data_IF_474784902882
#
_entry.id   IF_474784902882
#
_cell.length_a   1.000
_cell.length_b   1.000
_cell.length_c   1.000
_cell.angle_alpha   90.00
_cell.angle_beta   90.00
_cell.angle_gamma   90.00
#
_symmetry.space_group_name_H-M   'P 1'
#
loop_
_entity.id
_entity.type
_entity.pdbx_description
1 polymer ?
#
# COMPACT_ATOMS: atom_id res chain seq x y z
N UNK A 1 -27.91 2.44 -23.67
CA UNK A 1 -26.18 1.91 -23.81
C UNK A 1 -25.62 2.75 -24.54
N UNK A 2 -24.28 3.59 -24.07
CA UNK A 2 -23.59 4.65 -25.06
C UNK A 2 -22.39 3.54 -25.69
N UNK A 3 -22.56 4.07 -27.19
CA UNK A 3 -21.14 3.50 -27.73
C UNK A 3 -20.26 3.12 -27.24
N UNK A 4 -19.74 4.18 -26.36
CA UNK A 4 -18.34 3.58 -25.64
C UNK A 4 -18.54 2.53 -25.13
N UNK A 5 -19.42 2.07 -24.18
CA UNK A 5 -19.76 1.43 -22.87
C UNK A 5 -19.92 -0.32 -23.93
N UNK A 6 -20.39 -0.44 -25.05
CA UNK A 6 -20.64 -1.52 -25.88
C UNK A 6 -18.97 -1.78 -26.43
N UNK A 7 -18.07 -0.26 -26.77
CA UNK A 7 -16.93 -1.23 -27.08
C UNK A 7 -16.24 -1.68 -26.26
N UNK A 8 -16.00 -1.01 -24.63
CA UNK A 8 -15.17 -1.37 -23.78
C UNK A 8 -15.27 -2.78 -23.16
N UNK A 9 -17.57 -3.26 -23.54
CA UNK A 9 -17.89 -4.76 -22.88
C UNK A 9 -17.03 -5.95 -24.08
N UNK A 10 -17.16 -5.46 -25.44
CA UNK A 10 -16.72 -6.29 -26.18
C UNK A 10 -15.17 -6.46 -26.02
N UNK A 11 -14.18 -5.38 -25.43
CA UNK A 11 -12.81 -5.58 -25.59
C UNK A 11 -12.53 -6.24 -24.26
N UNK A 12 -13.06 -6.10 -22.77
CA UNK A 12 -12.89 -7.13 -21.75
C UNK A 12 -13.62 -8.22 -21.51
N UNK A 13 -14.59 -8.63 -22.97
CA UNK A 13 -14.93 -9.99 -23.65
C UNK A 13 -13.57 -10.71 -24.25
N UNK A 14 -12.73 -9.76 -24.69
CA UNK A 14 -11.88 -10.73 -25.51
C UNK A 14 -10.18 -10.06 -25.18
N UNK A 15 -10.06 -10.25 -23.90
CA UNK A 15 -9.12 -9.92 -23.35
C UNK A 15 -8.04 -11.50 -23.50
N UNK A 16 -6.74 -10.81 -24.35
CA UNK A 16 -5.26 -11.51 -24.26
C UNK A 16 -4.59 -11.84 -22.97
N UNK A 17 -5.20 -13.42 -22.87
CA UNK A 17 -4.59 -14.02 -22.33
C UNK A 17 -3.81 -14.93 -22.17
N UNK A 18 -2.83 -15.45 -21.50
CA UNK A 18 -1.77 -16.35 -21.32
C UNK A 18 -2.71 -18.14 -21.63
N UNK A 19 -2.79 -19.01 -22.33
CA UNK A 19 -3.40 -20.16 -22.67
C UNK A 19 -3.42 -21.08 -21.77
N UNK A 20 -2.46 -20.95 -20.93
CA UNK A 20 -1.90 -22.13 -19.68
C UNK A 20 -2.91 -22.07 -18.70
N UNK A 21 -3.37 -23.51 -18.18
CA UNK A 21 -4.82 -23.75 -17.27
C UNK A 21 -5.95 -23.40 -17.65
N UNK A 22 -6.45 -23.09 -19.22
CA UNK A 22 -7.88 -22.72 -19.38
C UNK A 22 -7.14 -21.17 -19.65
N UNK A 23 -6.13 -20.55 -19.90
CA UNK A 23 -6.34 -19.28 -19.65
C UNK A 23 -6.17 -18.78 -18.33
N UNK A 24 -5.01 -17.58 -18.26
CA UNK A 24 -4.74 -16.58 -17.56
C UNK A 24 -5.60 -15.94 -16.53
N UNK A 25 -6.20 -16.13 -15.49
CA UNK A 25 -7.36 -14.80 -14.51
C UNK A 25 -6.07 -13.08 -14.88
N UNK A 26 -5.12 -13.20 -14.42
CA UNK A 26 -4.60 -12.46 -13.90
C UNK A 26 -5.00 -10.58 -14.23
N UNK A 27 -5.56 -10.83 -15.89
CA UNK A 27 -6.12 -9.29 -16.42
C UNK A 27 -7.23 -9.06 -15.97
N UNK A 28 -8.34 -10.07 -15.88
CA UNK A 28 -9.39 -10.05 -15.50
C UNK A 28 -9.43 -9.56 -14.16
N UNK A 29 -8.96 -10.17 -12.99
CA UNK A 29 -8.91 -10.00 -11.33
C UNK A 29 -8.53 -8.25 -11.39
N UNK A 30 -7.03 -7.85 -12.47
CA UNK A 30 -6.54 -6.91 -12.53
C UNK A 30 -7.88 -5.49 -12.53
N UNK A 31 -8.75 -5.89 -13.68
CA UNK A 31 -9.39 -5.10 -13.81
C UNK A 31 -10.18 -4.92 -12.73
N UNK A 32 -11.16 -6.04 -12.47
CA UNK A 32 -11.69 -6.04 -10.89
C UNK A 32 -11.42 -5.46 -10.01
N UNK A 33 -10.35 -5.65 -9.80
CA UNK A 33 -9.57 -4.98 -8.99
C UNK A 33 -9.47 -3.46 -8.65
N UNK A 34 -9.08 -2.89 -10.34
CA UNK A 34 -9.15 -1.44 -10.47
C UNK A 34 -10.68 -0.90 -10.47
N UNK A 35 -11.59 -1.57 -10.64
CA UNK A 35 -13.12 -1.28 -10.71
C UNK A 35 -13.65 -1.20 -8.97
N UNK A 36 -13.24 -1.47 -8.18
CA UNK A 36 -13.28 -1.58 -6.74
C UNK A 36 -12.85 -0.48 -6.14
N UNK A 37 -11.42 0.05 -6.60
CA UNK A 37 -11.08 1.43 -6.26
C UNK A 37 -11.31 2.43 -6.50
N UNK A 38 -12.26 2.51 -8.00
CA UNK A 38 -12.99 3.54 -8.32
C UNK A 38 -14.50 3.51 -7.32
N UNK A 39 -15.03 2.53 -7.66
CA UNK A 39 -16.14 2.36 -6.79
C UNK A 39 -16.40 2.96 -5.52
N UNK A 40 -15.10 2.38 -4.43
CA UNK A 40 -14.55 2.95 -3.45
C UNK A 40 -14.20 4.20 -2.88
N UNK A 41 -13.72 5.00 -4.55
CA UNK A 41 -13.02 6.45 -4.53
C UNK A 41 -12.11 6.47 -4.05
N UNK A 42 -11.38 5.39 -4.09
CA UNK A 42 -9.76 5.56 -4.16
C UNK A 42 -8.79 5.76 -5.33
N UNK A 43 -10.17 6.29 -6.07
CA UNK A 43 -9.46 6.64 -7.72
C UNK A 43 -9.97 8.15 -7.90
N UNK A 44 -9.36 9.03 -7.54
CA UNK A 44 -10.19 10.24 -7.77
C UNK A 44 -9.61 10.96 -9.62
N UNK A 45 -8.35 10.52 -9.84
CA UNK A 45 -7.92 10.58 -11.06
C UNK A 45 -7.75 9.79 -11.71
N UNK A 46 -7.63 10.07 -13.62
CA UNK A 46 -6.87 9.07 -14.43
C UNK A 46 -5.65 8.57 -13.99
N UNK A 47 -5.48 8.24 -12.52
CA UNK A 47 -4.19 8.12 -12.52
C UNK A 47 -3.87 6.78 -11.61
N UNK A 48 -3.46 5.71 -11.48
CA UNK A 48 -3.63 4.63 -11.21
C UNK A 48 -2.20 4.16 -10.62
N UNK A 49 -1.47 4.19 -9.71
CA UNK A 49 -0.07 4.13 -9.49
C UNK A 49 -0.44 2.24 -8.29
N UNK A 50 0.53 1.44 -8.54
CA UNK A 50 0.74 0.27 -7.44
C UNK A 50 0.81 0.81 -6.11
N UNK A 51 -0.70 0.33 -5.66
CA UNK A 51 -0.76 0.78 -4.45
C UNK A 51 -0.77 -0.48 -3.54
N UNK A 52 -0.76 -0.66 -2.19
CA UNK A 52 -1.32 -1.56 -1.11
C UNK A 52 -2.45 -1.63 -1.41
N UNK A 53 -2.93 -1.09 -1.54
CA UNK A 53 -4.64 -1.63 -1.52
C UNK A 53 -4.85 -1.88 -2.79
N UNK A 54 -4.52 -1.72 -4.32
CA UNK A 54 -4.92 -2.10 -5.35
C UNK A 54 -4.34 -4.04 -5.19
N UNK A 55 -2.90 -4.12 -4.41
CA UNK A 55 -2.38 -5.87 -4.22
C UNK A 55 -3.08 -6.30 -3.73
N UNK A 56 -3.74 -5.43 -2.31
CA UNK A 56 -4.34 -6.39 -1.30
C UNK A 56 -6.11 -6.49 -2.55
N UNK A 57 -6.28 -5.81 -2.82
CA UNK A 57 -7.93 -6.23 -3.74
C UNK A 57 -7.87 -7.24 -4.80
N UNK A 58 -6.39 -7.35 -6.03
CA UNK A 58 -6.32 -8.34 -6.43
C UNK A 58 -6.09 -9.79 -5.77
N UNK A 59 -5.54 -9.89 -4.63
CA UNK A 59 -5.00 -10.59 -3.74
C UNK A 59 -6.58 -11.44 -2.98
N UNK A 60 -7.54 -10.37 -2.67
CA UNK A 60 -9.16 -10.95 -2.26
C UNK A 60 -9.60 -11.18 -3.20
N UNK A 61 -9.55 -10.63 -4.48
CA UNK A 61 -10.70 -10.92 -5.51
C UNK A 61 -10.11 -12.64 -5.88
N UNK A 62 -8.79 -12.70 -6.05
CA UNK A 62 -8.14 -13.88 -6.72
C UNK A 62 -8.29 -14.63 -5.92
N UNK A 63 -8.61 -14.90 -4.38
CA UNK A 63 -8.64 -15.53 -3.27
C UNK A 63 -10.13 -16.45 -3.54
N UNK A 64 -10.85 -15.07 -4.09
CA UNK A 64 -13.07 -15.65 -4.22
C UNK A 64 -12.72 -16.12 -5.84
N UNK A 65 -12.09 -15.77 -6.68
CA UNK A 65 -12.55 -16.12 -7.98
C UNK A 65 -11.82 -16.94 -8.43
N UNK A 66 -10.26 -17.18 -8.37
CA UNK A 66 -9.41 -18.13 -8.98
C UNK A 66 -9.28 -19.62 -8.15
N UNK A 67 -9.33 -20.57 -9.08
CA UNK A 67 -9.54 -22.29 -8.70
C UNK A 67 -8.04 -22.33 -10.00
N UNK A 68 -7.88 -21.61 -10.53
CA UNK A 68 -6.29 -22.92 -11.07
C UNK A 68 -5.11 -22.45 -10.50
N UNK A 69 -4.17 -23.27 -11.44
CA UNK A 69 -2.65 -22.97 -10.75
C UNK A 69 -2.28 -21.91 -10.60
N UNK A 70 -2.83 -20.61 -11.16
CA UNK A 70 -1.74 -20.01 -11.38
C UNK A 70 -1.75 -18.96 -9.71
N UNK A 71 -0.33 -18.55 -9.81
CA UNK A 71 0.13 -17.84 -8.64
C UNK A 71 -0.98 -16.04 -8.51
N UNK A 72 -0.97 -15.66 -7.55
CA UNK A 72 -1.48 -14.22 -7.07
C UNK A 72 -0.42 -12.79 -7.53
N UNK A 73 0.11 -12.69 -8.73
CA UNK A 73 0.93 -11.84 -8.71
C UNK A 73 0.83 -10.86 -9.86
N UNK A 74 0.41 -9.21 -9.55
CA UNK A 74 0.12 -7.94 -9.98
C UNK A 74 0.66 -7.53 -10.76
N UNK A 75 2.32 -7.57 -11.05
CA UNK A 75 3.14 -7.07 -11.21
C UNK A 75 2.98 -7.27 -13.04
N UNK A 76 3.04 -8.29 -13.42
CA UNK A 76 2.51 -8.72 -14.80
C UNK A 76 1.45 -8.27 -15.48
N UNK A 77 0.52 -8.47 -14.85
CA UNK A 77 -0.53 -8.10 -15.36
C UNK A 77 -1.10 -6.72 -15.78
N UNK A 78 -0.39 -5.71 -14.89
CA UNK A 78 -0.39 -4.57 -14.47
C UNK A 78 0.58 -4.21 -15.90
N UNK A 79 1.41 -4.37 -15.88
CA UNK A 79 2.81 -4.03 -16.97
C UNK A 79 2.25 -4.54 -18.26
N UNK A 80 1.46 -5.94 -18.70
CA UNK A 80 1.02 -6.51 -19.89
C UNK A 80 -0.49 -5.97 -20.16
N UNK A 81 -1.37 -5.71 -19.56
CA UNK A 81 -2.36 -5.07 -19.85
C UNK A 81 -2.52 -3.58 -20.72
N UNK A 82 -1.43 -3.02 -21.08
CA UNK A 82 -1.00 -2.11 -22.28
C UNK A 82 -1.27 -2.69 -23.31
N UNK A 83 -1.35 -3.69 -23.56
CA UNK A 83 -1.36 -4.86 -24.86
C UNK A 83 -2.77 -4.63 -25.35
N UNK A 84 -3.73 -4.30 -24.53
CA UNK A 84 -5.02 -4.21 -24.79
C UNK A 84 -5.71 -2.81 -25.20
N UNK A 85 -4.74 -1.70 -25.02
CA UNK A 85 -4.71 -0.42 -25.82
C UNK A 85 -5.61 0.29 -25.41
N UNK A 86 -6.29 0.25 -24.28
CA UNK A 86 -6.67 0.95 -23.21
C UNK A 86 -6.07 1.51 -21.92
N UNK A 87 -5.15 0.86 -21.51
CA UNK A 87 -4.58 1.44 -20.30
C UNK A 87 -2.94 1.62 -20.58
N UNK A 88 -2.41 2.92 -20.26
CA UNK A 88 -0.82 3.38 -20.86
C UNK A 88 -0.08 3.72 -19.53
N UNK A 89 1.06 3.18 -19.87
CA UNK A 89 1.98 3.12 -18.66
C UNK A 89 2.58 4.45 -18.64
N UNK A 90 2.37 4.89 -17.41
CA UNK A 90 3.71 6.53 -17.63
C UNK A 90 5.42 5.93 -16.36
N UNK A 91 6.38 6.42 -17.42
CA UNK A 91 7.67 6.19 -16.41
C UNK A 91 7.70 7.43 -15.81
N UNK A 92 8.32 7.28 -14.26
CA UNK A 92 9.41 8.19 -13.87
C UNK A 92 9.99 8.89 -14.52
N UNK A 93 10.12 10.66 -14.24
CA UNK A 93 10.74 11.27 -14.74
C UNK A 93 12.16 10.89 -15.19
N UNK A 94 13.05 10.51 -16.71
CA UNK A 94 14.26 9.94 -17.27
C UNK A 94 14.01 8.76 -17.30
N UNK A 95 12.81 8.03 -17.15
CA UNK A 95 13.19 6.62 -17.45
C UNK A 95 12.29 5.81 -18.31
N UNK A 96 11.62 7.28 -19.40
CA UNK A 96 10.90 6.74 -20.06
C UNK A 96 11.66 5.69 -21.44
N UNK A 97 12.88 5.84 -21.79
CA UNK A 97 13.39 5.05 -22.31
C UNK A 97 13.67 3.73 -21.91
N UNK A 98 13.81 3.43 -20.62
CA UNK A 98 13.98 1.94 -20.00
C UNK A 98 12.80 1.40 -19.84
N UNK A 99 11.93 2.04 -19.82
CA UNK A 99 10.40 1.80 -20.02
C UNK A 99 9.89 1.55 -21.43
N UNK A 100 10.13 1.76 -22.29
CA UNK A 100 9.78 1.41 -23.80
C UNK A 100 10.56 0.25 -24.16
N UNK A 101 11.70 0.05 -23.75
CA UNK A 101 12.77 -1.22 -23.73
C UNK A 101 12.31 -2.52 -23.24
N UNK A 102 11.60 -2.58 -21.75
CA UNK A 102 11.20 -3.10 -20.97
C UNK A 102 9.96 -4.23 -21.42
N UNK A 103 10.28 -5.52 -21.88
CA UNK A 103 9.78 -6.52 -22.59
C UNK A 103 8.57 -7.14 -21.34
N UNK A 104 9.61 -7.21 -20.18
CA UNK A 104 8.95 -8.34 -19.13
C UNK A 104 9.22 -7.00 -17.69
N UNK A 105 8.54 -8.01 -16.87
CA UNK A 105 8.64 -6.89 -15.30
C UNK A 105 8.36 -8.00 -14.48
N UNK A 106 9.34 -8.77 -14.09
CA UNK A 106 10.21 -10.23 -13.26
C UNK A 106 9.60 -9.77 -11.48
N UNK A 107 9.07 -8.04 -10.96
CA UNK A 107 8.82 -8.26 -9.79
C UNK A 107 8.43 -6.67 -9.25
N UNK A 108 7.45 -6.61 -8.25
CA UNK A 108 6.80 -4.98 -8.21
C UNK A 108 7.80 -3.90 -7.88
N UNK A 109 8.85 -4.63 -7.29
CA UNK A 109 10.23 -3.88 -6.71
C UNK A 109 10.49 -3.09 -8.29
N UNK A 110 10.68 -3.73 -9.55
CA UNK A 110 11.34 -2.86 -10.55
C UNK A 110 9.65 -2.33 -11.79
N UNK A 111 8.83 -3.21 -11.38
CA UNK A 111 7.68 -2.33 -11.84
C UNK A 111 7.41 -1.04 -11.47
N UNK A 112 7.72 -0.83 -9.99
CA UNK A 112 7.46 1.03 -9.13
C UNK A 112 8.71 1.68 -9.00
N UNK A 113 10.41 1.23 -9.70
CA UNK A 113 10.99 1.71 -10.00
C UNK A 113 11.07 2.25 -11.39
N UNK A 114 10.25 2.06 -12.62
CA UNK A 114 10.10 2.13 -14.21
C UNK A 114 9.04 2.96 -13.87
N UNK A 115 7.39 2.26 -13.25
CA UNK A 115 6.44 3.02 -13.60
C UNK A 115 6.06 3.70 -12.66
N UNK A 116 5.01 5.39 -12.96
CA UNK A 116 4.73 6.03 -11.94
C UNK A 116 3.50 5.54 -11.46
N UNK A 117 2.74 5.47 -12.56
CA UNK A 117 1.50 5.17 -12.52
C UNK A 117 1.05 4.76 -14.14
N UNK A 118 -0.32 3.67 -14.14
CA UNK A 118 -0.97 3.49 -14.95
C UNK A 118 -2.19 4.99 -15.56
N UNK A 119 -2.13 4.91 -16.79
CA UNK A 119 -3.97 5.80 -17.26
C UNK A 119 -4.59 4.95 -18.13
N UNK A 120 -6.09 5.25 -18.31
CA UNK A 120 -7.05 4.43 -18.90
C UNK A 120 -7.30 5.20 -19.95
N UNK A 121 -7.75 4.73 -21.35
CA UNK A 121 -8.80 5.84 -22.32
C UNK A 121 -9.23 6.89 -21.52
N UNK A 122 -9.66 7.94 -21.43
CA UNK A 122 -10.64 9.11 -21.08
C UNK A 122 -12.11 8.62 -20.99
N UNK A 123 -12.50 8.05 -22.13
CA UNK A 123 -13.94 7.26 -22.29
C UNK A 123 -13.98 6.39 -21.18
N UNK A 124 -12.96 5.45 -21.05
CA UNK A 124 -12.95 4.45 -19.80
C UNK A 124 -13.24 5.11 -18.68
N UNK A 125 -12.45 5.70 -18.09
CA UNK A 125 -11.97 6.66 -16.95
C UNK A 125 -13.19 7.13 -16.71
N UNK A 126 -13.98 7.91 -17.30
CA UNK A 126 -15.28 8.39 -17.27
C UNK A 126 -16.49 7.33 -16.91
N UNK A 127 -16.76 6.45 -18.24
CA UNK A 127 -17.13 4.94 -17.35
C UNK A 127 -16.78 4.38 -15.90
N UNK A 128 -15.71 4.73 -15.66
CA UNK A 128 -15.54 3.86 -14.37
C UNK A 128 -15.71 4.65 -13.18
N UNK A 129 -15.93 6.07 -13.28
CA UNK A 129 -16.07 7.55 -12.41
C UNK A 129 -17.81 6.95 -11.83
N UNK A 130 -18.62 6.80 -13.01
CA UNK A 130 -20.34 6.29 -12.78
C UNK A 130 -20.30 5.07 -12.36
N UNK A 131 -21.37 4.88 -11.30
CA UNK A 131 -21.53 3.34 -10.67
C UNK A 131 -22.16 2.50 -11.49
N UNK A 132 -22.83 3.19 -11.96
CA UNK A 132 -23.79 2.26 -12.97
C UNK A 132 -23.42 1.33 -13.86
N UNK A 133 -22.54 2.32 -14.98
CA UNK A 133 -21.22 1.79 -15.75
C UNK A 133 -19.94 1.08 -15.51
N UNK A 134 -19.68 1.66 -13.97
CA UNK A 134 -18.77 0.42 -14.00
C UNK A 134 -19.24 -0.93 -13.07
N UNK A 135 -20.71 -1.11 -12.65
CA UNK A 135 -20.96 -2.21 -12.63
C UNK A 135 -21.38 -3.01 -13.77
N UNK A 136 -21.89 -2.00 -14.56
CA UNK A 136 -22.08 -2.99 -15.84
C UNK A 136 -20.83 -3.86 -16.25
N UNK A 137 -19.58 -2.98 -16.52
CA UNK A 137 -18.36 -3.36 -17.29
C UNK A 137 -17.85 -4.57 -15.67
N UNK A 138 -17.97 -4.46 -14.44
CA UNK A 138 -17.96 -5.61 -13.83
C UNK A 138 -18.69 -6.92 -14.01
N UNK A 139 -19.55 -6.74 -14.13
CA UNK A 139 -20.35 -7.76 -14.10
C UNK A 139 -19.73 -8.59 -15.94
N UNK A 140 -19.57 -7.56 -16.78
CA UNK A 140 -19.26 -8.47 -17.62
C UNK A 140 -17.91 -9.33 -17.94
N UNK A 141 -17.11 -8.77 -16.80
CA UNK A 141 -16.00 -9.59 -16.39
C UNK A 141 -16.25 -10.85 -15.34
N UNK A 142 -17.39 -10.84 -14.53
CA UNK A 142 -17.53 -11.84 -13.98
C UNK A 142 -18.52 -12.85 -14.81
N UNK A 143 -19.39 -12.51 -15.64
CA UNK A 143 -20.01 -13.25 -16.63
C UNK A 143 -18.95 -14.06 -17.22
N UNK A 144 -17.93 -13.20 -18.00
CA UNK A 144 -17.20 -14.00 -19.16
C UNK A 144 -16.01 -15.00 -18.49
N UNK A 145 -15.65 -14.69 -17.05
CA UNK A 145 -14.39 -15.31 -17.10
C UNK A 145 -14.34 -16.20 -15.89
N UNK A 146 -15.73 -15.55 -14.68
CA UNK A 146 -15.89 -15.96 -13.46
C UNK A 146 -17.36 -16.90 -13.27
N UNK A 147 -17.44 -17.44 -14.01
CA UNK A 147 -19.41 -17.81 -14.39
C UNK A 147 -19.30 -18.82 -13.36
N UNK A 148 -18.15 -19.44 -12.82
CA UNK A 148 -18.81 -20.74 -12.22
C UNK A 148 -18.47 -20.71 -10.64
N UNK A 149 -17.63 -19.64 -10.61
CA UNK A 149 -16.82 -18.65 -9.17
C UNK A 149 -17.63 -17.51 -8.78
N UNK A 150 -18.55 -16.75 -9.59
CA UNK A 150 -18.91 -15.46 -9.18
C UNK A 150 -19.91 -15.23 -7.97
N UNK A 151 -20.42 -16.45 -7.64
CA UNK A 151 -21.14 -16.39 -6.15
C UNK A 151 -20.37 -16.07 -4.92
N UNK A 152 -19.27 -16.51 -5.32
CA UNK A 152 -18.17 -16.12 -4.22
C UNK A 152 -17.67 -14.81 -4.03
N UNK A 153 -17.86 -14.15 -5.22
CA UNK A 153 -17.79 -12.76 -5.31
C UNK A 153 -18.15 -11.94 -4.15
N UNK A 154 -17.27 -10.91 -3.67
CA UNK A 154 -18.08 -10.63 -2.26
C UNK A 154 -17.05 -8.96 -2.23
N UNK A 155 -17.55 -7.72 -3.12
CA UNK A 155 -17.05 -6.62 -3.14
C UNK A 155 -17.06 -5.94 -1.62
N UNK A 156 -18.10 -6.02 -0.96
CA UNK A 156 -18.05 -5.38 0.64
C UNK A 156 -17.18 -5.77 1.70
N UNK A 157 -16.30 -7.61 1.62
CA UNK A 157 -15.03 -7.96 1.98
C UNK A 157 -14.23 -7.04 1.43
N UNK A 158 -13.78 -6.21 0.68
CA UNK A 158 -12.89 -5.57 0.24
C UNK A 158 -12.99 -4.27 1.35
N UNK A 159 -14.08 -3.72 1.90
CA UNK A 159 -14.20 -2.66 2.41
C UNK A 159 -13.38 -3.07 4.05
N UNK A 160 -14.19 -4.45 4.44
CA UNK A 160 -13.67 -4.73 5.59
C UNK A 160 -12.18 -5.07 6.28
N UNK A 161 -11.93 -5.79 5.28
CA UNK A 161 -9.96 -5.94 4.85
C UNK A 161 -9.27 -3.94 5.14
N UNK A 162 -9.82 -3.18 3.82
CA UNK A 162 -9.07 -2.12 4.60
C UNK A 162 -9.48 -1.44 6.01
N UNK A 163 -10.44 -1.72 6.77
CA UNK A 163 -11.01 -1.57 8.12
C UNK A 163 -10.14 -2.36 8.90
N UNK A 164 -10.17 -3.55 9.09
CA UNK A 164 -9.44 -4.62 9.60
C UNK A 164 -7.66 -4.42 9.39
N UNK A 165 -7.61 -4.08 8.20
CA UNK A 165 -5.76 -3.69 7.36
C UNK A 165 -5.70 -2.51 8.64
N UNK A 166 -6.05 -1.76 9.44
CA UNK A 166 -6.12 -0.29 9.56
C UNK A 166 -6.19 -0.73 11.22
N UNK A 167 -7.28 -1.91 11.50
CA UNK A 167 -7.58 -2.20 13.21
C UNK A 167 -6.77 -3.51 13.64
N UNK A 168 -6.08 -4.22 12.36
CA UNK A 168 -5.70 -4.98 13.01
C UNK A 168 -4.41 -6.04 11.82
N UNK A 169 -3.17 -5.20 12.48
CA UNK A 169 -2.55 -6.02 11.43
C UNK A 169 -1.53 -7.12 11.47
N UNK A 170 -1.93 -8.02 12.89
CA UNK A 170 -1.75 -8.99 13.34
C UNK A 170 -1.98 -10.14 12.13
N UNK A 171 -2.73 -10.09 11.56
CA UNK A 171 -3.19 -11.18 10.97
C UNK A 171 -2.64 -11.06 9.50
N UNK A 172 -1.20 -10.29 9.15
CA UNK A 172 -0.81 -10.53 7.50
C UNK A 172 0.14 -11.72 7.80
N UNK A 173 0.11 -12.93 7.44
CA UNK A 173 0.98 -13.90 7.68
C UNK A 173 2.48 -13.26 7.28
N UNK A 174 2.96 -13.26 7.64
CA UNK A 174 5.01 -13.30 7.70
C UNK A 174 5.05 -14.48 7.02
N UNK A 175 5.66 -14.06 6.06
CA UNK A 175 6.23 -15.09 4.87
C UNK A 175 7.55 -15.03 4.89
N UNK A 176 8.14 -16.45 5.13
CA UNK A 176 9.80 -16.60 5.59
C UNK A 176 10.19 -15.72 3.95
N UNK A 177 11.66 -15.15 4.21
CA UNK A 177 12.24 -14.66 3.14
C UNK A 177 12.46 -15.54 2.18
N UNK A 178 12.85 -16.39 2.37
CA UNK A 178 13.69 -17.83 1.95
C UNK A 178 12.89 -18.81 0.76
N UNK A 179 12.14 -17.96 -0.72
CA UNK A 179 11.43 -18.48 -1.35
C UNK A 179 12.29 -18.38 -2.44
N UNK A 180 12.08 -19.64 -3.28
CA UNK A 180 12.80 -19.40 -4.94
C UNK A 180 11.58 -19.71 -5.79
N UNK A 181 12.27 -19.01 -6.85
CA UNK A 181 11.57 -18.93 -8.20
C UNK A 181 9.76 -18.45 -7.99
N UNK A 182 8.68 -18.37 -8.78
CA UNK A 182 8.00 -17.63 -9.23
C UNK A 182 7.17 -17.63 -7.97
N UNK A 183 6.99 -18.26 -6.51
CA UNK A 183 6.37 -17.35 -5.11
C UNK A 183 7.11 -16.44 -4.84
N UNK A 184 8.57 -16.60 -5.37
CA UNK A 184 9.34 -14.89 -4.55
C UNK A 184 8.44 -13.77 -5.28
N UNK A 185 8.20 -13.74 -6.03
CA UNK A 185 7.21 -12.52 -6.93
C UNK A 185 6.03 -11.98 -5.75
N UNK A 186 5.51 -13.42 -5.47
CA UNK A 186 3.89 -13.37 -4.09
C UNK A 186 4.47 -12.69 -3.20
N UNK A 187 5.67 -12.78 -2.61
CA UNK A 187 6.00 -12.73 -1.28
C UNK A 187 6.31 -11.35 -1.40
N UNK A 188 7.28 -11.16 -2.41
CA UNK A 188 7.62 -9.49 -2.62
C UNK A 188 6.56 -8.46 -2.33
N UNK A 189 5.53 -8.90 -3.16
CA UNK A 189 4.34 -8.14 -3.33
C UNK A 189 3.17 -7.91 -1.98
N UNK A 190 3.49 -9.05 -0.88
CA UNK A 190 3.25 -9.08 0.16
C UNK A 190 3.67 -7.99 1.56
N UNK A 191 4.66 -7.98 0.89
CA UNK A 191 6.02 -7.38 1.51
C UNK A 191 6.39 -5.95 1.03
N UNK A 192 6.09 -5.38 -0.08
CA UNK A 192 5.55 -4.41 -0.74
C UNK A 192 4.20 -4.21 -0.11
N UNK A 193 2.89 -4.76 -0.40
CA UNK A 193 2.00 -4.03 0.31
C UNK A 193 2.34 -3.48 1.92
N UNK A 194 2.52 -4.67 2.90
CA UNK A 194 2.61 -4.67 4.33
C UNK A 194 3.37 -3.36 4.29
N UNK A 195 4.40 -2.98 4.34
CA UNK A 195 5.04 -1.93 4.17
C UNK A 195 4.43 -0.63 3.51
N UNK A 196 3.86 -0.91 2.53
CA UNK A 196 3.13 0.51 1.60
C UNK A 196 2.15 0.88 3.03
N UNK A 197 1.07 -0.27 3.16
CA UNK A 197 0.23 0.37 4.54
C UNK A 197 0.69 1.00 5.72
N UNK A 198 2.09 0.15 6.44
CA UNK A 198 2.57 0.40 7.68
C UNK A 198 2.48 2.11 7.44
N UNK A 199 3.58 2.40 6.18
CA UNK A 199 3.47 3.84 5.90
C UNK A 199 2.05 4.96 5.63
N UNK A 200 1.18 4.36 5.45
CA UNK A 200 -0.20 4.91 5.23
C UNK A 200 -1.06 5.30 6.63
N UNK A 201 -1.03 3.95 7.15
CA UNK A 201 -1.61 3.77 8.47
C UNK A 201 -1.60 4.57 9.75
N UNK A 202 -0.14 4.29 9.78
CA UNK A 202 0.84 4.96 11.26
C UNK A 202 0.68 6.44 11.06
N UNK A 203 1.20 7.30 9.91
CA UNK A 203 0.41 8.65 10.29
C UNK A 203 -0.70 8.73 10.36
N UNK A 204 -1.84 7.85 10.03
CA UNK A 204 -3.11 8.07 9.95
C UNK A 204 -3.89 8.31 11.62
N UNK A 205 -3.36 7.08 11.98
CA UNK A 205 -3.85 6.56 13.24
C UNK A 205 -3.26 7.62 14.26
N UNK A 206 -2.44 8.57 14.04
CA UNK A 206 -1.97 9.68 14.94
C UNK A 206 -2.51 10.98 14.54
N UNK A 207 -3.40 10.75 13.38
CA UNK A 207 -4.20 12.16 12.91
C UNK A 207 -3.34 13.33 12.20
N UNK A 208 -2.17 12.21 11.52
CA UNK A 208 -1.25 13.06 11.06
C UNK A 208 -0.27 14.35 12.03
N UNK A 209 -0.03 13.82 13.10
CA UNK A 209 0.67 14.95 14.24
C UNK A 209 1.53 13.85 14.53
N UNK A 210 2.72 14.17 14.70
CA UNK A 210 4.14 14.00 15.44
C UNK A 210 3.62 13.90 16.60
N UNK A 211 3.72 12.24 17.38
CA UNK A 211 3.66 12.04 18.54
C UNK A 211 4.49 12.78 19.56
N UNK A 212 5.77 13.05 19.53
CA UNK A 212 6.52 13.62 20.11
C UNK A 212 5.88 15.40 20.22
N UNK A 213 6.63 15.81 18.68
CA UNK A 213 6.70 17.47 18.99
C UNK A 213 5.30 18.45 18.73
N UNK A 214 3.99 16.89 18.65
CA UNK A 214 2.98 17.42 18.15
C UNK A 214 2.72 18.10 17.10
N UNK A 215 3.52 18.05 16.07
CA UNK A 215 3.63 18.70 15.00
C UNK A 215 2.59 18.39 13.99
N UNK A 216 1.34 19.05 13.59
CA UNK A 216 0.66 18.94 12.70
C UNK A 216 0.68 20.24 11.22
N UNK A 217 1.28 19.65 10.35
CA UNK A 217 1.38 20.22 9.24
C UNK A 217 0.66 19.43 8.26
N UNK A 218 0.09 19.73 7.82
CA UNK A 218 -0.99 19.25 6.13
C UNK A 218 -1.36 20.39 5.41
N UNK A 219 -1.19 19.55 4.03
CA UNK A 219 -1.48 20.62 2.54
C UNK A 219 -2.85 19.77 2.40
N UNK A 220 -3.41 20.85 1.71
CA UNK A 220 -4.83 20.88 1.58
C UNK A 220 -4.58 20.69 -0.12
N UNK A 221 -3.56 21.20 -0.88
CA UNK A 221 -3.59 21.13 -2.51
C UNK A 221 -2.73 20.17 -2.85
N UNK A 222 -1.59 19.26 -1.90
CA UNK A 222 -0.85 18.45 -2.17
C UNK A 222 -0.91 16.94 -1.70
N UNK A 223 -1.39 16.95 -0.57
CA UNK A 223 -1.98 16.36 0.32
C UNK A 223 -0.78 15.35 0.58
N UNK A 224 0.32 16.57 1.73
CA UNK A 224 0.94 16.84 2.32
C UNK A 224 1.11 15.98 3.55
N UNK A 225 1.76 15.48 4.28
CA UNK A 225 1.99 15.38 5.58
C UNK A 225 3.39 15.35 5.69
N UNK A 226 3.79 16.64 7.17
CA UNK A 226 4.92 16.05 7.55
C UNK A 226 5.59 15.24 8.58
N UNK A 227 4.69 14.12 9.05
CA UNK A 227 4.79 13.26 9.76
C UNK A 227 5.17 11.92 8.99
N UNK A 228 6.35 11.10 8.95
CA UNK A 228 6.38 9.99 8.69
C UNK A 228 6.06 8.07 9.51
N UNK A 229 6.00 7.14 9.15
CA UNK A 229 5.83 6.22 9.84
C UNK A 229 7.44 5.76 10.70
N UNK A 230 7.51 5.50 11.42
CA UNK A 230 8.68 5.09 12.03
C UNK A 230 8.40 3.91 12.63
N UNK A 231 9.31 3.03 12.29
CA UNK A 231 9.52 1.70 12.78
C UNK A 231 10.15 1.54 14.51
N UNK A 232 9.84 1.32 15.21
CA UNK A 232 10.29 1.46 17.23
C UNK A 232 11.48 0.24 16.74
N UNK A 233 11.12 -1.47 16.05
CA UNK A 233 12.63 -2.20 16.07
C UNK A 233 12.35 -1.88 14.53
N UNK A 234 13.71 -1.72 13.98
CA UNK A 234 14.01 -1.37 12.55
C UNK A 234 13.51 -3.09 12.02
N UNK A 235 12.34 -2.56 10.42
CA UNK A 235 12.25 -3.80 9.82
C UNK A 235 13.11 -4.66 9.75
N UNK A 236 14.53 -4.20 8.94
CA UNK A 236 15.87 -5.17 8.93
C UNK A 236 15.95 -6.03 10.27
N UNK A 237 15.41 -5.65 10.98
CA UNK A 237 15.58 -6.77 12.19
C UNK A 237 14.10 -7.67 12.65
N UNK A 238 13.29 -6.85 12.45
CA UNK A 238 11.98 -7.36 13.18
C UNK A 238 11.43 -7.94 12.17
N UNK A 239 11.35 -7.59 10.93
CA UNK A 239 10.54 -7.54 9.88
C UNK A 239 8.75 -7.53 10.54
N UNK A 240 8.21 -6.74 11.35
CA UNK A 240 7.57 -6.89 11.94
C UNK A 240 6.82 -5.06 11.49
N UNK A 241 5.74 -5.27 10.51
CA UNK A 241 5.10 -3.95 10.01
C UNK A 241 3.39 -3.96 10.48
N UNK A 242 3.66 -4.15 12.34
CA UNK A 242 2.44 -4.06 12.84
C UNK A 242 2.58 -2.54 13.41
N UNK A 243 1.35 -2.04 13.35
CA UNK A 243 0.97 -0.68 14.25
C UNK A 243 1.52 -0.48 15.73
N UNK A 244 1.64 -1.87 16.31
CA UNK A 244 2.54 -1.56 17.42
C UNK A 244 4.10 -1.80 17.59
N UNK A 245 4.60 -1.78 16.41
CA UNK A 245 6.07 -1.37 16.11
C UNK A 245 5.95 -0.17 15.48
N UNK A 246 5.33 0.68 15.43
CA UNK A 246 5.08 2.02 14.71
C UNK A 246 4.20 3.19 14.98
N UNK A 247 5.74 4.29 15.05
CA UNK A 247 5.46 5.75 15.64
C UNK A 247 5.10 6.53 14.83
N UNK A 248 4.06 8.18 14.52
CA UNK A 248 4.08 8.88 13.94
C UNK A 248 5.32 10.03 14.03
N UNK A 249 6.06 10.72 13.68
CA UNK A 249 7.20 11.46 13.84
C UNK A 249 7.60 12.24 12.68
N UNK A 250 7.94 13.39 12.90
CA UNK A 250 8.13 14.23 11.93
C UNK A 250 9.71 13.90 11.65
N UNK A 251 10.42 14.34 10.83
CA UNK A 251 11.48 14.12 9.64
C UNK A 251 12.55 14.01 11.12
N UNK A 252 12.75 15.07 11.46
CA UNK A 252 13.77 14.96 12.74
C UNK A 252 13.81 14.71 13.90
N UNK A 253 12.49 14.35 14.09
CA UNK A 253 12.48 13.05 15.36
C UNK A 253 12.83 12.21 14.84
N UNK A 254 11.87 11.50 13.65
CA UNK A 254 12.47 10.10 13.13
C UNK A 254 13.61 9.70 13.07
N UNK A 255 14.53 10.86 12.68
CA UNK A 255 15.93 10.41 12.09
C UNK A 255 16.70 10.68 13.95
N UNK A 256 16.20 11.18 15.06
CA UNK A 256 16.85 11.27 16.12
C UNK A 256 16.60 9.96 17.26
N UNK A 257 15.22 9.23 16.73
CA UNK A 257 15.12 8.19 17.46
C UNK A 257 15.81 6.87 16.58
N UNK A 258 16.05 7.10 15.60
CA UNK A 258 16.81 6.00 14.62
C UNK A 258 18.08 5.69 14.90
N UNK A 259 18.90 6.75 15.86
CA UNK A 259 20.14 6.82 15.82
C UNK A 259 20.17 6.77 17.96
N UNK A 260 18.61 6.75 18.27
CA UNK A 260 18.99 6.36 19.88
C UNK A 260 19.04 7.78 20.31
N UNK A 261 18.78 8.80 20.33
CA UNK A 261 19.45 10.17 20.25
C UNK A 261 18.04 10.73 21.70
N UNK A 262 17.26 10.22 21.24
CA UNK A 262 15.95 10.04 22.23
C UNK A 262 15.63 8.79 22.09
N UNK A 263 14.40 8.12 22.99
CA UNK A 263 13.63 6.52 23.16
C UNK A 263 12.39 7.09 24.00
N UNK A 264 12.02 5.75 23.92
CA UNK A 264 10.20 6.54 25.19
C UNK A 264 10.24 5.66 26.07
N UNK A 265 10.11 5.81 27.34
CA UNK A 265 9.78 5.12 28.51
C UNK A 265 8.10 4.18 28.73
N UNK A 266 8.26 3.05 29.27
CA UNK A 266 6.86 2.36 29.62
C UNK A 266 5.68 3.20 30.07
N UNK A 267 5.75 4.63 30.20
CA UNK A 267 4.94 5.43 30.72
C UNK A 267 4.60 6.35 29.72
N UNK A 268 5.42 5.57 28.15
CA UNK A 268 4.90 6.50 27.06
C UNK A 268 5.52 7.93 27.19
N UNK A 269 6.69 8.63 27.91
CA UNK A 269 7.50 9.80 27.71
C UNK A 269 8.91 9.52 27.11
N UNK A 270 8.97 10.95 26.63
CA UNK A 270 10.12 11.26 25.76
C UNK A 270 11.22 10.88 26.92
N UNK A 271 12.26 9.95 26.85
CA UNK A 271 13.57 10.05 27.19
C UNK A 271 14.59 10.87 26.28
N UNK A 272 15.12 11.55 26.50
CA UNK A 272 16.50 12.25 25.93
C UNK A 272 17.71 11.46 26.47
N UNK A 273 19.15 11.00 25.22
CA UNK A 273 20.19 10.42 25.88
C UNK A 273 20.46 11.23 26.30
N UNK A 274 21.46 11.39 27.72
CA UNK A 274 22.37 12.56 28.62
C UNK A 274 23.68 12.46 27.95
N UNK A 275 24.05 11.86 26.91
CA UNK A 275 25.60 11.92 26.04
C UNK A 275 25.08 13.01 25.32
N UNK A 276 24.17 13.99 24.70
CA UNK A 276 23.91 14.63 23.31
C UNK A 276 24.68 16.03 23.76
N UNK A 277 25.42 16.95 23.03
CA UNK A 277 25.70 17.70 23.24
C UNK A 277 24.86 18.46 21.77
N UNK A 278 23.82 20.01 22.43
CA UNK A 278 23.35 20.46 22.23
C UNK A 278 23.16 21.71 21.78
N UNK A 279 22.99 22.83 21.28
CA UNK A 279 23.22 24.38 21.27
C UNK A 279 21.54 24.83 21.69
N UNK A 280 21.07 25.15 23.35
CA UNK A 280 20.13 25.09 23.94
C UNK A 280 19.69 26.76 23.34
N UNK A 281 20.56 27.44 22.58
CA UNK A 281 19.88 28.54 21.79
C UNK A 281 19.23 28.70 20.77
N UNK A 282 18.84 27.43 20.03
CA UNK A 282 18.47 27.41 19.03
C UNK A 282 16.75 26.64 19.28
N UNK A 283 15.83 27.28 18.68
CA UNK A 283 14.88 26.71 18.40
C UNK A 283 14.20 25.75 18.73
N UNK A 284 15.06 24.90 18.30
CA UNK A 284 14.91 23.20 17.89
C UNK A 284 16.12 22.63 18.84
N UNK A 285 15.63 22.23 19.75
CA UNK A 285 16.77 21.17 20.59
C UNK A 285 15.76 20.29 21.15
N UNK A 286 16.30 18.77 21.31
CA UNK A 286 15.92 17.62 21.86
C UNK A 286 15.75 17.57 23.32
N UNK A 287 16.25 18.21 23.99
CA UNK A 287 16.09 18.51 25.07
C UNK A 287 14.47 19.57 26.34
N UNK A 288 14.57 19.89 24.98
CA UNK A 288 12.52 20.20 25.50
C UNK A 288 11.84 19.34 25.45
N UNK A 289 11.98 18.25 24.91
CA UNK A 289 11.21 17.40 24.68
C UNK A 289 11.46 16.03 26.03
N UNK A 290 12.56 16.15 27.04
CA UNK A 290 12.83 15.43 28.06
C UNK A 290 11.29 15.17 28.78
N UNK A 291 11.28 14.09 29.32
CA UNK A 291 9.58 13.92 30.20
C UNK A 291 8.56 14.11 29.32
N UNK A 292 8.06 14.72 28.32
CA UNK A 292 6.95 15.30 28.10
C UNK A 292 6.22 14.01 27.64
N UNK A 293 4.62 13.80 27.69
CA UNK A 293 4.06 12.73 27.15
C UNK A 293 4.10 12.61 25.81
N UNK A 294 3.61 11.35 25.09
CA UNK A 294 3.41 11.19 23.84
C UNK A 294 2.28 11.70 23.25
N UNK A 295 1.37 11.93 22.18
CA UNK A 295 0.39 11.85 21.67
C UNK A 295 0.42 10.85 20.77
N UNK A 296 -0.76 9.74 21.44
CA UNK A 296 -0.98 8.31 21.22
C UNK A 296 -2.17 8.43 19.97
N UNK A 297 -2.30 7.05 19.77
CA UNK A 297 -3.22 6.75 18.57
C UNK A 297 -4.87 7.05 19.50
N UNK A 298 -6.13 7.21 18.86
CA UNK A 298 -7.45 7.31 19.48
C UNK A 298 -7.04 6.08 20.48
N UNK A 299 -7.21 4.54 20.27
CA UNK A 299 -7.62 3.74 21.17
C UNK A 299 -6.23 2.60 21.54
N UNK A 300 -6.38 2.12 22.59
CA UNK A 300 -5.47 1.76 23.29
C UNK A 300 -4.85 0.20 22.53
N UNK A 301 -5.86 -0.59 21.69
CA UNK A 301 -5.33 -1.08 20.74
C UNK A 301 -4.00 -0.65 19.45
N UNK A 302 -4.28 0.34 19.46
CA UNK A 302 -3.47 1.09 18.59
C UNK A 302 -2.38 1.55 19.10
N UNK A 303 -1.77 1.40 20.14
CA UNK A 303 -0.24 1.89 20.70
C UNK A 303 0.67 1.01 20.87
N UNK A 304 1.86 1.75 20.41
CA UNK A 304 2.79 0.99 20.44
C UNK A 304 3.21 0.35 21.25
N UNK A 305 3.61 -1.26 21.21
CA UNK A 305 4.03 -2.31 22.48
C UNK A 305 4.71 -1.90 23.56
N UNK A 306 4.67 -2.11 24.13
CA UNK A 306 5.98 -1.73 25.34
C UNK A 306 7.30 -2.34 25.38
N UNK A 307 6.80 -3.64 24.68
CA UNK A 307 7.82 -5.12 24.01
C UNK A 307 8.94 -4.28 23.07
N UNK A 308 8.35 -3.67 21.95
CA UNK A 308 8.96 -2.59 21.10
C UNK A 308 9.68 -1.70 21.14
N UNK A 309 8.99 -1.35 22.37
CA UNK A 309 9.51 0.46 22.77
C UNK A 309 10.69 -0.08 23.61
N UNK A 310 10.54 -1.28 24.91
CA UNK A 310 11.76 -1.70 25.68
C UNK A 310 12.67 -2.51 24.73
N UNK A 311 12.88 -2.70 23.37
CA UNK A 311 13.88 -3.75 22.76
C UNK A 311 14.75 -2.43 22.04
N UNK A 312 13.69 -1.42 21.64
CA UNK A 312 14.64 -0.09 21.22
C UNK A 312 15.02 0.57 22.29
N UNK A 313 14.99 0.51 23.58
CA UNK A 313 15.75 1.90 24.78
C UNK A 313 16.98 0.09 25.14
N UNK A 314 16.73 -1.27 25.28
CA UNK A 314 17.95 -1.90 24.99
C UNK A 314 18.71 -1.54 23.89
N UNK A 315 18.71 -1.58 22.72
CA UNK A 315 19.58 -1.36 21.95
C UNK A 315 20.04 -0.40 21.96
N UNK A 316 19.54 0.86 22.24
CA UNK A 316 20.25 2.36 22.82
C UNK A 316 21.38 2.27 24.18
N UNK A 317 20.40 1.43 25.13
CA UNK A 317 21.40 1.98 26.55
C UNK A 317 20.78 2.50 26.95
N UNK A 318 19.30 2.30 27.53
CA UNK A 318 19.10 3.65 28.19
C UNK A 318 18.26 2.81 29.09
#
# INVERSE_FOLDING_TARGET
>A
MTQDLQQYIHRFTHLRRAPQFGGAPHKPVLLLSIFQLFSKGLVTQNRIPVTAELVYFFKTIWKQLVTTQHLPVVNMPFFHLQSEGFWHLHAWYGKESELSHCRDIGSINKLNALVEYASLDEALYELLTQPITNAALERTLLDKYFATTEAQYCPDALTTVLDDIVIKPANIPQVPIAVAGAEKAVVEEDNFARGSLFKTVVPRIYDFTCSISKLRLTSTVQNVSMVDACHIVPFSESHDDSIGNGIALCPNLHRAFDKGLIAISDDYTVLVNKHIAEDKSSAFNLSQFAGQPLKLPYSENLFPTLENIGAHRKRWGY
#
